data_IF_073514782857
#
_entry.id   IF_073514782857
#
_cell.length_a   1.000
_cell.length_b   1.000
_cell.length_c   1.000
_cell.angle_alpha   90.00
_cell.angle_beta   90.00
_cell.angle_gamma   90.00
#
_symmetry.space_group_name_H-M   'P 1'
#
loop_
_entity.id
_entity.type
_entity.pdbx_description
1 polymer ?
#
# COMPACT_ATOMS: atom_id res chain seq x y z
N UNK A 1 41.04 -9.19 2.19
CA UNK A 1 40.37 -8.25 1.44
C UNK A 1 38.75 -8.47 1.35
N UNK A 2 38.24 -7.86 1.85
CA UNK A 2 36.41 -8.22 2.07
C UNK A 2 35.87 -7.88 1.26
N UNK A 3 35.25 -8.60 0.40
CA UNK A 3 33.87 -8.54 -0.57
C UNK A 3 33.11 -7.63 -0.14
N UNK A 4 32.81 -6.20 -0.13
CA UNK A 4 31.26 -6.03 0.41
C UNK A 4 30.64 -6.34 -0.53
N UNK A 5 29.60 -7.31 -0.83
CA UNK A 5 28.69 -7.59 -1.40
C UNK A 5 27.75 -6.19 -1.26
N UNK A 6 27.90 -5.42 -2.45
CA UNK A 6 26.52 -4.50 -2.29
C UNK A 6 25.38 -4.73 -2.45
N UNK A 7 24.71 -4.94 -1.78
CA UNK A 7 23.39 -5.40 -2.25
C UNK A 7 22.67 -3.96 -2.52
N UNK A 8 22.43 -4.41 -4.23
CA UNK A 8 21.26 -3.31 -4.82
C UNK A 8 20.16 -3.16 -3.84
N UNK A 9 20.14 -1.64 -3.68
CA UNK A 9 18.51 -1.19 -2.98
C UNK A 9 17.78 -1.40 -3.93
N UNK A 10 16.99 -2.36 -2.88
CA UNK A 10 15.54 -3.00 -3.49
C UNK A 10 14.69 -1.71 -3.61
N UNK A 11 13.97 -1.38 -4.82
CA UNK A 11 13.29 -0.16 -5.23
C UNK A 11 12.56 0.45 -4.28
N UNK A 12 12.68 0.66 -3.17
CA UNK A 12 11.68 1.02 -1.89
C UNK A 12 10.73 1.92 -2.57
N UNK A 13 9.53 1.95 -2.02
CA UNK A 13 8.06 2.83 -2.66
C UNK A 13 8.71 4.46 -1.76
N UNK A 14 8.77 5.09 -2.34
CA UNK A 14 9.21 6.63 -1.81
C UNK A 14 8.00 7.17 -2.25
N UNK A 15 8.15 8.51 -1.02
CA UNK A 15 6.50 10.08 -1.70
C UNK A 15 7.06 10.11 -3.38
N UNK A 16 8.73 10.27 -3.54
CA UNK A 16 8.90 10.39 -5.02
C UNK A 16 8.01 9.79 -5.83
N UNK A 17 8.43 8.20 -5.93
CA UNK A 17 8.10 7.18 -6.69
C UNK A 17 6.54 7.10 -6.74
N UNK A 18 5.56 7.50 -5.44
CA UNK A 18 4.30 8.21 -5.72
C UNK A 18 3.67 8.66 -6.69
N UNK A 19 4.73 10.08 -6.02
CA UNK A 19 4.27 11.23 -7.18
C UNK A 19 4.35 10.91 -8.93
N UNK A 20 5.61 10.10 -9.25
CA UNK A 20 5.81 9.87 -10.39
C UNK A 20 4.99 8.87 -10.55
N UNK A 21 4.28 7.62 -10.11
CA UNK A 21 3.23 6.79 -10.59
C UNK A 21 1.92 7.59 -10.77
N UNK A 22 1.75 8.96 -10.05
CA UNK A 22 0.26 9.38 -10.13
C UNK A 22 0.64 10.09 -11.22
N UNK A 23 1.49 10.35 -11.57
CA UNK A 23 1.76 11.17 -13.12
C UNK A 23 1.56 10.22 -14.41
N UNK A 24 2.00 9.12 -13.83
CA UNK A 24 1.84 8.45 -15.06
C UNK A 24 0.59 7.51 -15.34
N UNK A 25 -0.28 7.64 -14.30
CA UNK A 25 -1.92 7.44 -14.71
C UNK A 25 -2.41 8.73 -15.15
N UNK A 26 -2.07 8.36 -16.55
CA UNK A 26 -2.35 9.42 -17.66
C UNK A 26 -4.50 9.08 -17.39
N UNK A 27 -5.03 8.41 -17.01
CA UNK A 27 -6.81 8.27 -16.83
C UNK A 27 -6.64 8.09 -15.22
N UNK A 28 -7.17 9.04 -14.92
CA UNK A 28 -7.95 9.42 -13.77
C UNK A 28 -8.70 8.22 -13.05
N UNK A 29 -8.88 7.14 -11.95
CA UNK A 29 -9.45 6.22 -12.08
C UNK A 29 -10.84 6.32 -12.20
N UNK A 30 -11.73 6.14 -12.81
CA UNK A 30 -13.31 6.16 -13.00
C UNK A 30 -13.63 4.64 -12.31
N UNK A 31 -15.11 4.56 -12.19
CA UNK A 31 -15.74 3.29 -12.14
C UNK A 31 -15.75 2.36 -13.16
N UNK A 32 -15.30 3.10 -14.13
CA UNK A 32 -14.63 1.45 -15.56
C UNK A 32 -13.43 1.21 -15.72
N UNK A 33 -12.88 1.67 -14.56
CA UNK A 33 -10.96 1.25 -14.89
C UNK A 33 -10.10 0.60 -13.67
N UNK A 34 -11.35 0.02 -13.22
CA UNK A 34 -10.81 -0.91 -11.87
C UNK A 34 -9.63 -1.78 -12.05
N UNK A 35 -9.80 -2.53 -13.12
CA UNK A 35 -9.34 -3.31 -13.92
C UNK A 35 -7.69 -2.93 -14.15
N UNK A 36 -7.65 -1.63 -14.82
CA UNK A 36 -6.28 -1.05 -15.18
C UNK A 36 -5.64 -0.54 -13.69
N UNK A 37 -5.91 0.17 -12.39
CA UNK A 37 -5.36 0.09 -11.61
C UNK A 37 -5.08 -0.63 -10.66
N UNK A 38 -5.38 -2.03 -11.07
CA UNK A 38 -5.14 -3.31 -9.83
C UNK A 38 -3.94 -3.86 -10.88
N UNK A 39 -4.28 -3.36 -12.17
CA UNK A 39 -2.74 -4.13 -12.90
C UNK A 39 -1.42 -3.43 -13.06
N UNK A 40 -1.50 -1.91 -12.41
CA UNK A 40 -0.52 -0.72 -12.41
C UNK A 40 0.19 -0.70 -11.19
N UNK A 41 -0.84 -0.79 -9.81
CA UNK A 41 -0.75 -0.35 -8.66
C UNK A 41 -0.33 -2.09 -8.31
N UNK A 42 -0.87 -3.02 -8.44
CA UNK A 42 -0.26 -4.25 -7.39
C UNK A 42 0.90 -4.32 -7.86
N UNK A 43 1.33 -4.53 -8.95
CA UNK A 43 3.00 -4.88 -9.12
C UNK A 43 4.11 -3.77 -8.19
N UNK A 44 3.30 -2.70 -8.12
CA UNK A 44 4.50 -1.88 -7.44
C UNK A 44 3.98 -2.40 -5.97
N UNK A 45 3.06 -2.58 -5.51
CA UNK A 45 2.88 -2.86 -4.20
C UNK A 45 3.99 -4.36 -3.54
N UNK A 46 3.44 -5.19 -4.95
CA UNK A 46 4.04 -6.37 -4.45
C UNK A 46 5.93 -6.51 -4.72
N UNK A 47 6.38 -5.49 -5.28
CA UNK A 47 7.28 -5.75 -6.03
C UNK A 47 8.19 -4.62 -4.88
N UNK A 48 7.67 -4.33 -3.51
CA UNK A 48 7.94 -3.62 -2.69
C UNK A 48 7.73 -4.65 -1.30
N UNK A 49 7.20 -6.13 -1.50
CA UNK A 49 7.00 -6.77 -0.48
C UNK A 49 6.02 -6.38 0.61
N UNK A 50 5.01 -5.07 -0.04
CA UNK A 50 3.94 -4.69 0.57
C UNK A 50 2.22 -4.91 0.42
N UNK A 51 2.43 -6.26 -0.31
CA UNK A 51 1.49 -7.09 -0.67
C UNK A 51 0.29 -6.98 0.65
N UNK A 52 0.97 -7.72 2.12
CA UNK A 52 0.39 -8.05 2.97
C UNK A 52 -0.84 -7.05 2.98
N UNK A 53 -0.67 -5.63 2.99
CA UNK A 53 -1.37 -5.07 3.51
C UNK A 53 -2.57 -4.75 2.36
N UNK A 54 -2.72 -5.53 1.49
CA UNK A 54 -3.72 -5.91 0.83
C UNK A 54 -4.81 -6.85 0.38
N UNK A 55 -3.06 -7.85 0.33
CA UNK A 55 -4.22 -9.07 -0.50
C UNK A 55 -4.38 -10.01 1.24
N UNK A 56 -3.98 -10.02 1.98
CA UNK A 56 -4.14 -10.83 3.79
C UNK A 56 -4.58 -10.11 4.03
N UNK A 57 -5.14 -10.54 5.39
CA UNK A 57 -5.82 -9.75 6.58
C UNK A 57 -4.64 -10.18 7.63
N UNK A 58 -3.81 -9.44 7.34
CA UNK A 58 -1.89 -9.54 7.93
C UNK A 58 -2.41 -8.78 9.40
N UNK A 59 -2.79 -9.80 10.36
CA UNK A 59 -2.78 -9.22 11.41
C UNK A 59 -1.22 -8.62 11.90
N UNK A 60 -1.52 -7.00 11.89
CA UNK A 60 -0.62 -6.21 11.89
C UNK A 60 -0.13 -6.58 13.77
N UNK A 61 1.57 -6.42 13.49
CA UNK A 61 2.02 -6.92 15.09
C UNK A 61 1.48 -5.85 15.96
N UNK A 62 1.60 -6.22 17.44
CA UNK A 62 1.90 -5.81 18.57
C UNK A 62 1.99 -4.18 19.29
N UNK A 63 1.73 -3.21 19.48
CA UNK A 63 2.00 -2.13 19.65
C UNK A 63 3.69 -1.92 20.33
N UNK A 64 3.36 -3.16 21.59
CA UNK A 64 4.30 -3.49 22.75
C UNK A 64 4.39 -4.96 22.58
N UNK A 65 5.76 -5.10 22.87
CA UNK A 65 6.36 -6.79 23.06
C UNK A 65 7.30 -6.55 24.59
N UNK A 66 7.26 -7.58 25.01
CA UNK A 66 7.89 -7.92 26.21
C UNK A 66 9.61 -8.22 25.78
N UNK A 67 10.44 -7.30 26.13
CA UNK A 67 11.73 -7.61 26.20
C UNK A 67 12.36 -8.57 26.75
N UNK A 68 13.27 -9.58 26.14
CA UNK A 68 13.83 -10.49 27.50
C UNK A 68 14.17 -10.01 28.92
N UNK A 69 14.24 -8.80 29.27
CA UNK A 69 14.40 -8.43 30.41
C UNK A 69 13.23 -8.42 31.49
N UNK A 70 11.90 -8.64 30.67
CA UNK A 70 10.51 -8.74 31.31
C UNK A 70 10.15 -7.34 31.18
N UNK A 71 10.43 -6.49 30.90
CA UNK A 71 10.03 -4.74 30.52
C UNK A 71 9.14 -5.00 29.02
N UNK A 72 8.37 -3.75 28.90
CA UNK A 72 7.43 -3.79 28.29
C UNK A 72 8.42 -2.76 26.99
N UNK A 73 8.73 -3.04 26.20
CA UNK A 73 8.78 -2.24 24.65
C UNK A 73 8.62 -2.11 23.91
N UNK A 74 8.62 -0.86 23.13
CA UNK A 74 8.07 -0.68 21.97
C UNK A 74 8.37 -1.69 20.71
N UNK A 75 7.13 -2.03 19.63
CA UNK A 75 7.44 -2.84 18.72
C UNK A 75 8.11 -1.61 17.41
N UNK A 76 9.30 -2.12 17.09
CA UNK A 76 9.45 -1.02 15.73
C UNK A 76 9.05 -2.07 14.62
N UNK A 77 8.67 -3.05 14.54
CA UNK A 77 7.44 -4.02 13.50
C UNK A 77 6.51 -3.26 13.60
N UNK A 78 5.64 -2.90 14.60
CA UNK A 78 4.51 -2.49 14.38
C UNK A 78 4.74 -0.89 14.10
N UNK A 79 6.06 -0.11 14.01
CA UNK A 79 6.09 1.14 13.38
C UNK A 79 6.49 1.12 12.43
N UNK A 80 6.78 0.20 11.67
CA UNK A 80 7.20 -0.36 10.23
C UNK A 80 5.86 -0.39 9.70
N UNK A 81 5.03 -1.63 10.05
CA UNK A 81 3.50 -1.88 9.35
C UNK A 81 3.08 -0.97 8.82
N UNK A 82 3.15 0.11 10.14
CA UNK A 82 1.94 1.22 9.87
C UNK A 82 2.52 2.14 8.99
N UNK A 83 3.90 2.15 8.38
CA UNK A 83 4.48 3.21 7.29
C UNK A 83 4.02 2.78 6.65
N UNK A 84 4.44 1.52 6.37
CA UNK A 84 3.98 0.51 5.16
C UNK A 84 2.37 1.00 4.56
N UNK A 85 1.78 0.63 5.23
CA UNK A 85 0.37 0.82 5.24
C UNK A 85 0.18 1.99 4.65
N UNK A 86 0.71 3.37 5.34
CA UNK A 86 0.31 4.41 4.73
C UNK A 86 0.96 4.32 3.51
N UNK A 87 1.72 4.39 3.08
CA UNK A 87 2.64 4.26 1.85
C UNK A 87 1.32 3.90 0.84
N UNK A 88 1.57 2.94 1.14
CA UNK A 88 0.44 1.79 0.07
C UNK A 88 -1.14 2.78 -0.16
N UNK A 89 -1.36 2.95 1.37
CA UNK A 89 -2.58 4.06 1.04
C UNK A 89 -2.70 5.40 0.42
N UNK A 90 -1.64 5.60 0.36
CA UNK A 90 -1.12 7.34 -0.23
C UNK A 90 -0.86 7.19 -1.48
N UNK A 91 -0.46 5.67 -2.03
CA UNK A 91 -0.30 5.15 -3.38
C UNK A 91 -1.80 5.19 -3.74
N UNK A 92 -2.53 4.48 -3.69
CA UNK A 92 -3.89 4.21 -3.93
C UNK A 92 -4.47 5.51 -4.22
N UNK A 93 -4.79 6.21 -2.77
CA UNK A 93 -5.13 7.51 -3.12
C UNK A 93 -4.49 8.14 -4.10
N UNK A 94 -3.10 8.53 -4.29
CA UNK A 94 -3.03 9.25 -5.61
C UNK A 94 -3.04 8.52 -7.25
N UNK A 95 -4.02 7.68 -6.77
CA UNK A 95 -4.10 7.04 -8.44
C UNK A 95 -5.80 6.94 -8.81
N UNK A 96 -6.12 7.24 -7.55
CA UNK A 96 -7.87 7.87 -7.58
C UNK A 96 -8.17 9.14 -8.39
N UNK A 97 -9.79 8.75 -9.18
CA UNK A 97 -9.84 10.10 -9.59
C UNK A 97 -11.02 10.96 -8.76
N UNK A 98 -10.86 12.45 -9.13
CA UNK A 98 -11.97 13.29 -7.72
C UNK A 98 -13.39 12.01 -7.53
N UNK A 99 -13.85 11.62 -9.25
CA UNK A 99 -14.90 10.72 -8.74
C UNK A 99 -15.45 9.38 -7.14
N UNK A 100 -13.85 8.94 -7.35
CA UNK A 100 -13.90 7.96 -6.54
C UNK A 100 -12.90 8.11 -5.12
N UNK A 101 -12.03 9.63 -5.22
CA UNK A 101 -11.98 9.78 -3.82
C UNK A 101 -12.44 10.07 -2.57
N UNK A 102 -13.72 10.35 -2.93
CA UNK A 102 -14.98 10.07 -1.89
C UNK A 102 -15.48 9.01 -0.84
N UNK A 103 -15.06 7.83 -2.07
CA UNK A 103 -15.52 6.50 -1.44
C UNK A 103 -14.42 6.46 -0.26
N UNK A 104 -13.08 6.82 -0.05
CA UNK A 104 -12.12 6.31 0.06
C UNK A 104 -11.89 7.37 1.85
N UNK A 105 -12.64 8.22 1.74
CA UNK A 105 -12.42 9.63 2.73
C UNK A 105 -13.06 8.83 4.04
N UNK A 106 -12.45 8.61 5.27
CA UNK A 106 -12.21 8.16 6.60
C UNK A 106 -11.92 6.91 7.09
N UNK A 107 -11.25 5.82 5.61
CA UNK A 107 -11.18 4.47 6.06
C UNK A 107 -9.96 4.64 6.31
N UNK A 108 -9.29 3.71 7.42
CA UNK A 108 -8.08 4.12 8.24
C UNK A 108 -6.79 3.45 7.48
N UNK A 109 -7.32 2.04 6.99
CA UNK A 109 -6.29 1.22 6.32
C UNK A 109 -6.18 1.42 4.45
N UNK A 110 -4.66 0.84 4.32
CA UNK A 110 -4.78 0.55 2.87
C UNK A 110 -6.08 -0.28 2.60
N UNK A 111 -6.48 -1.94 3.36
CA UNK A 111 -6.93 -2.33 3.18
C UNK A 111 -8.42 -2.39 2.50
N UNK A 112 -8.60 -1.60 3.79
CA UNK A 112 -9.80 -0.81 3.91
C UNK A 112 -10.30 -0.51 2.03
N UNK A 113 -9.51 0.53 1.94
CA UNK A 113 -9.87 1.45 0.94
C UNK A 113 -9.74 0.22 -0.11
N UNK A 114 -9.20 -0.71 -0.46
CA UNK A 114 -8.61 -1.60 -1.58
C UNK A 114 -10.37 -2.11 -1.65
N UNK A 115 -10.12 -2.78 -0.33
CA UNK A 115 -12.00 -3.49 -0.15
C UNK A 115 -12.99 -2.56 -0.85
N UNK A 116 -13.00 -1.45 -0.51
CA UNK A 116 -14.15 -0.60 -1.43
C UNK A 116 -14.17 -0.38 -2.55
N UNK A 117 -13.12 -0.12 -3.21
CA UNK A 117 -12.56 -0.23 -4.71
C UNK A 117 -13.04 -1.66 -5.23
N UNK A 118 -12.74 -3.03 -4.68
CA UNK A 118 -12.82 -4.15 -4.80
C UNK A 118 -14.46 -4.26 -5.13
N UNK A 119 -15.12 -3.78 -3.99
CA UNK A 119 -16.54 -4.33 -3.84
C UNK A 119 -17.50 -3.59 -4.79
N UNK A 120 -17.26 -2.60 -5.33
CA UNK A 120 -17.36 -0.97 -5.96
C UNK A 120 -17.45 -0.93 -7.42
N UNK A 121 -16.11 -1.35 -7.66
CA UNK A 121 -16.01 -1.65 -8.91
C UNK A 121 -15.10 -2.65 -9.89
N UNK A 122 -15.09 -4.11 -8.85
CA UNK A 122 -14.20 -5.09 -9.63
C UNK A 122 -15.92 -5.94 -10.49
N UNK A 123 -16.71 -5.49 -10.01
CA UNK A 123 -18.06 -5.88 -10.78
C UNK A 123 -18.46 -5.49 -12.54
N UNK A 124 -18.43 -3.45 -11.74
CA UNK A 124 -18.37 -2.63 -12.51
C UNK A 124 -17.31 -2.56 -14.05
N UNK A 125 -16.37 -3.29 -13.94
CA UNK A 125 -15.40 -3.08 -14.88
C UNK A 125 -14.80 -4.83 -15.80
N UNK A 126 -15.88 -5.56 -15.51
CA UNK A 126 -16.01 -6.35 -16.42
C UNK A 126 -17.25 -6.80 -17.43
N UNK A 127 -17.40 -5.12 -18.00
CA UNK A 127 -18.55 -5.07 -19.11
C UNK A 127 -18.16 -4.12 -19.74
#
# INVERSE_FOLDING_TARGET
>A
MASSTSSTPLSTLTIQTIAQISAMVTDELTTKNYNTLQHQVLPLIEGNSMANHILADSKAPTATIVANSGKEEQNHAFSICQQEDRLVKSLINATLSSKVCPFTVGLSTAREIWKILEDQFANSSKQ
#
